data_IF_754330598074
#
_entry.id   IF_754330598074
#
_cell.length_a   1.000
_cell.length_b   1.000
_cell.length_c   1.000
_cell.angle_alpha   90.00
_cell.angle_beta   90.00
_cell.angle_gamma   90.00
#
_symmetry.space_group_name_H-M   'P 1'
#
loop_
_entity.id
_entity.type
_entity.pdbx_description
1 polymer ?
#
# COMPACT_ATOMS: atom_id res chain seq x y z
N UNK A 1 10.68 61.07 20.26
CA UNK A 1 10.82 59.70 20.88
C UNK A 1 9.37 59.00 20.83
N UNK A 2 8.83 58.02 20.26
CA UNK A 2 8.50 56.69 20.57
C UNK A 2 6.93 56.36 21.01
N UNK A 3 5.86 56.60 20.95
CA UNK A 3 5.73 54.77 20.59
C UNK A 3 4.44 54.84 21.14
N UNK A 4 2.88 53.96 20.65
CA UNK A 4 2.77 53.03 19.73
C UNK A 4 1.52 52.93 19.19
N UNK A 5 1.88 52.47 18.03
CA UNK A 5 0.31 52.36 17.14
C UNK A 5 1.02 50.53 16.79
N UNK A 6 -0.42 50.14 16.80
CA UNK A 6 -0.88 48.49 16.19
C UNK A 6 -0.75 47.19 17.61
N UNK A 7 -2.14 47.81 17.98
CA UNK A 7 -2.54 46.05 18.71
C UNK A 7 -2.56 45.45 17.31
N UNK A 8 -1.41 44.41 18.01
CA UNK A 8 -1.27 43.14 17.05
C UNK A 8 -2.96 42.84 16.78
N UNK A 9 -3.50 42.62 15.74
CA UNK A 9 -4.25 41.39 15.48
C UNK A 9 -3.49 39.91 15.32
N UNK A 10 -4.16 39.12 16.09
CA UNK A 10 -3.40 37.22 15.82
C UNK A 10 -3.89 37.07 14.41
N UNK A 11 -2.50 36.69 13.49
CA UNK A 11 -2.74 36.41 12.10
C UNK A 11 -3.48 34.60 12.55
N UNK A 12 -4.61 34.97 12.01
CA UNK A 12 -5.48 33.71 11.88
C UNK A 12 -4.86 33.14 10.67
N UNK A 13 -4.22 31.90 11.06
CA UNK A 13 -3.60 31.00 9.95
C UNK A 13 -5.82 30.73 9.20
N UNK A 14 -5.64 31.54 8.76
CA UNK A 14 -7.01 30.84 7.42
C UNK A 14 -6.73 29.50 6.99
N UNK A 15 -7.05 28.74 6.95
CA UNK A 15 -6.83 26.85 6.98
C UNK A 15 -7.06 27.27 5.44
N UNK A 16 -6.31 27.37 4.64
CA UNK A 16 -6.41 26.76 2.57
C UNK A 16 -6.49 26.15 2.68
N UNK A 17 -7.95 26.58 1.72
CA UNK A 17 -9.04 25.83 1.45
C UNK A 17 -8.67 24.34 0.62
N UNK A 18 -8.76 23.26 1.12
CA UNK A 18 -7.95 22.53 0.89
C UNK A 18 -8.26 21.79 -0.95
N UNK A 19 -7.69 22.61 -1.35
CA UNK A 19 -7.73 22.78 -3.67
C UNK A 19 -7.90 20.71 -3.45
N UNK A 20 -9.36 20.69 -4.42
CA UNK A 20 -9.34 19.51 -4.55
C UNK A 20 -8.28 19.07 -5.20
N UNK A 21 -7.65 17.74 -5.21
CA UNK A 21 -6.24 17.35 -6.16
C UNK A 21 -7.43 17.47 -7.60
N UNK A 22 -6.13 17.77 -8.87
CA UNK A 22 -6.65 17.89 -9.92
C UNK A 22 -6.37 16.99 -10.72
N UNK A 23 -7.11 15.99 -11.82
CA UNK A 23 -6.73 14.89 -12.59
C UNK A 23 -4.82 14.70 -13.07
N UNK A 24 -4.54 16.23 -13.39
CA UNK A 24 -3.35 15.92 -13.55
C UNK A 24 -1.87 15.90 -12.37
N UNK A 25 -2.61 16.40 -11.31
CA UNK A 25 -1.63 16.07 -9.85
C UNK A 25 -1.75 14.57 -9.48
N UNK A 26 -3.05 14.12 -9.61
CA UNK A 26 -2.97 12.82 -9.57
C UNK A 26 -2.73 11.86 -10.20
N UNK A 27 -2.60 12.31 -11.51
CA UNK A 27 -1.40 11.40 -12.86
C UNK A 27 -0.18 11.45 -12.63
N UNK A 28 0.41 12.84 -12.57
CA UNK A 28 1.59 13.30 -11.92
C UNK A 28 2.41 12.08 -10.44
N UNK A 29 1.21 11.92 -9.60
CA UNK A 29 1.20 11.37 -8.36
C UNK A 29 1.45 9.82 -8.43
N UNK A 30 0.48 9.14 -9.39
CA UNK A 30 0.21 8.28 -9.71
C UNK A 30 1.94 7.48 -10.53
N UNK A 31 2.44 8.73 -11.37
CA UNK A 31 3.51 8.62 -12.18
C UNK A 31 4.73 8.22 -11.42
N UNK A 32 5.12 9.19 -10.54
CA UNK A 32 5.96 8.84 -9.60
C UNK A 32 6.16 7.81 -8.80
N UNK A 33 5.28 7.20 -8.56
CA UNK A 33 5.08 6.19 -7.75
C UNK A 33 5.06 5.11 -8.89
N UNK A 34 4.63 5.06 -9.85
CA UNK A 34 5.27 4.03 -11.15
C UNK A 34 6.69 3.99 -11.10
N UNK A 35 7.19 5.15 -11.10
CA UNK A 35 8.62 4.88 -11.63
C UNK A 35 9.70 4.68 -10.67
N UNK A 36 9.35 4.82 -9.52
CA UNK A 36 10.23 3.84 -8.83
C UNK A 36 9.30 2.37 -8.23
N UNK A 37 8.27 1.68 -8.80
CA UNK A 37 8.07 0.99 -8.57
C UNK A 37 8.19 -0.47 -9.64
N UNK A 38 8.12 0.72 -10.78
CA UNK A 38 8.43 -0.86 -11.95
C UNK A 38 9.48 -0.75 -12.19
N UNK A 39 10.45 -0.75 -12.07
CA UNK A 39 12.20 -1.17 -12.19
C UNK A 39 12.11 -2.74 -11.08
N UNK A 40 10.80 -2.79 -9.90
CA UNK A 40 10.90 -3.38 -8.87
C UNK A 40 9.97 -4.70 -9.68
N UNK A 41 8.89 -4.35 -10.11
CA UNK A 41 8.20 -5.27 -10.40
C UNK A 41 8.91 -5.97 -11.95
N UNK A 42 9.39 -5.56 -12.95
CA UNK A 42 10.55 -6.05 -13.70
C UNK A 42 11.60 -6.96 -13.30
N UNK A 43 12.27 -6.30 -11.86
CA UNK A 43 13.41 -7.64 -11.48
C UNK A 43 12.53 -8.47 -11.05
N UNK A 44 11.40 -9.08 -10.44
CA UNK A 44 10.39 -10.12 -10.09
C UNK A 44 10.49 -10.84 -11.10
N UNK A 45 9.78 -10.65 -12.39
CA UNK A 45 9.53 -11.57 -13.40
C UNK A 45 11.05 -11.90 -14.51
N UNK A 46 12.44 -11.17 -13.88
CA UNK A 46 13.54 -11.95 -14.40
C UNK A 46 14.20 -12.34 -13.18
N UNK A 47 14.38 -12.30 -12.28
CA UNK A 47 14.27 -12.78 -11.13
C UNK A 47 14.03 -14.31 -10.57
N UNK A 48 12.22 -14.57 -10.91
CA UNK A 48 11.78 -15.51 -11.14
C UNK A 48 12.24 -17.01 -11.91
N UNK A 49 13.36 -16.76 -12.62
CA UNK A 49 13.94 -17.99 -13.91
C UNK A 49 15.05 -18.56 -12.68
N UNK A 50 15.61 -17.91 -11.26
CA UNK A 50 16.63 -18.59 -10.83
C UNK A 50 16.23 -19.47 -9.66
N UNK A 51 15.30 -20.63 -9.81
CA UNK A 51 15.59 -21.54 -8.60
C UNK A 51 16.81 -22.12 -8.30
N UNK A 52 17.28 -21.56 -7.54
CA UNK A 52 19.06 -22.26 -7.08
C UNK A 52 18.80 -23.63 -6.37
N UNK A 53 18.56 -24.95 -7.31
CA UNK A 53 18.54 -25.95 -7.44
C UNK A 53 19.51 -26.70 -6.59
N UNK A 54 20.20 -26.13 -5.37
CA UNK A 54 21.46 -26.95 -4.85
C UNK A 54 21.63 -26.33 -3.71
N UNK A 55 20.59 -26.28 -3.22
CA UNK A 55 20.31 -26.00 -1.52
C UNK A 55 20.15 -27.15 -0.82
N UNK A 56 21.09 -27.98 -0.13
CA UNK A 56 20.90 -29.06 0.33
C UNK A 56 19.99 -29.15 1.60
N UNK A 57 19.25 -30.55 1.99
CA UNK A 57 18.93 -30.78 3.19
C UNK A 57 19.43 -30.23 4.38
N UNK A 58 18.62 -29.42 5.01
CA UNK A 58 18.86 -29.15 6.64
C UNK A 58 17.32 -28.73 7.19
N UNK A 59 17.09 -29.64 8.47
CA UNK A 59 15.77 -29.72 8.98
C UNK A 59 16.39 -28.58 9.95
N UNK A 60 15.55 -27.41 10.73
CA UNK A 60 15.89 -26.88 11.89
C UNK A 60 16.74 -25.25 11.56
N UNK A 61 15.95 -24.57 10.31
CA UNK A 61 16.16 -23.03 10.86
C UNK A 61 15.33 -22.28 10.14
N UNK A 62 14.22 -21.73 10.71
CA UNK A 62 13.40 -20.87 9.57
C UNK A 62 14.35 -19.85 8.70
N UNK A 63 14.51 -20.67 7.50
CA UNK A 63 15.27 -19.62 6.74
C UNK A 63 14.03 -17.87 6.40
N UNK A 64 14.87 -16.80 6.36
CA UNK A 64 14.40 -15.73 6.25
C UNK A 64 13.52 -15.81 4.82
N UNK A 65 12.67 -15.49 4.32
CA UNK A 65 11.73 -15.61 3.35
C UNK A 65 12.41 -13.68 2.82
N UNK A 66 12.75 -14.11 1.76
CA UNK A 66 13.49 -12.34 1.21
C UNK A 66 12.33 -11.72 0.82
N UNK A 67 12.03 -10.82 1.34
CA UNK A 67 10.67 -9.75 0.30
C UNK A 67 10.86 -9.91 -1.10
N UNK A 68 11.95 -9.76 -1.77
CA UNK A 68 11.99 -10.24 -2.88
C UNK A 68 11.92 -11.24 -3.81
N UNK A 69 11.16 -12.31 -2.78
CA UNK A 69 10.91 -13.25 -3.37
C UNK A 69 9.43 -13.54 -3.34
N UNK A 70 8.71 -12.90 -3.00
CA UNK A 70 7.36 -12.58 -3.03
C UNK A 70 7.15 -11.59 -3.95
N UNK A 71 6.27 -12.34 -4.96
CA UNK A 71 5.63 -11.66 -6.66
C UNK A 71 4.63 -10.98 -6.35
N UNK A 72 4.05 -10.10 -6.04
CA UNK A 72 2.52 -9.46 -5.90
C UNK A 72 2.20 -9.53 -7.37
N UNK A 73 2.62 -10.12 -8.31
CA UNK A 73 2.12 -9.91 -9.73
C UNK A 73 1.28 -11.21 -9.64
N UNK A 74 2.03 -12.36 -9.17
CA UNK A 74 1.79 -14.13 -9.20
C UNK A 74 0.42 -14.39 -8.26
N UNK A 75 0.15 -13.58 -7.33
CA UNK A 75 -0.83 -13.85 -6.62
C UNK A 75 -1.97 -13.56 -7.02
N UNK A 76 -3.58 -14.16 -6.85
CA UNK A 76 -4.37 -13.84 -7.07
C UNK A 76 -5.23 -12.39 -7.00
N UNK A 77 -5.91 -11.88 -7.89
CA UNK A 77 -6.32 -11.17 -7.52
C UNK A 77 -7.61 -11.00 -7.13
N UNK A 78 -8.40 -10.60 -5.97
CA UNK A 78 -9.67 -10.85 -4.77
C UNK A 78 -10.21 -8.96 -4.71
N UNK A 79 -11.44 -9.03 -5.20
CA UNK A 79 -12.30 -7.46 -5.01
C UNK A 79 -11.82 -6.73 -3.52
N UNK A 80 -12.21 -6.20 -3.25
CA UNK A 80 -11.81 -5.13 -2.52
C UNK A 80 -12.67 -5.62 -1.40
N UNK A 81 -14.22 -5.79 -2.17
CA UNK A 81 -15.41 -6.42 -0.97
C UNK A 81 -15.56 -7.65 -0.50
N UNK A 82 -14.04 -8.73 -0.75
CA UNK A 82 -14.32 -10.03 -0.63
C UNK A 82 -14.90 -10.34 1.17
N UNK A 83 -14.32 -9.19 2.15
CA UNK A 83 -14.51 -9.49 3.21
C UNK A 83 -16.38 -9.33 3.70
N UNK A 84 -17.50 -9.16 2.46
CA UNK A 84 -18.63 -9.57 2.66
C UNK A 84 -18.79 -11.04 2.14
N UNK A 85 -17.96 -11.87 1.51
CA UNK A 85 -18.17 -12.65 1.30
C UNK A 85 -18.38 -14.12 2.66
N UNK A 86 -19.39 -15.46 2.00
CA UNK A 86 -20.10 -15.93 3.78
C UNK A 86 -18.76 -16.96 4.19
N UNK A 87 -17.99 -17.46 2.92
CA UNK A 87 -16.55 -17.59 3.55
C UNK A 87 -15.59 -16.76 3.27
N UNK A 88 -14.72 -16.69 3.76
CA UNK A 88 -13.30 -16.09 4.09
C UNK A 88 -12.35 -16.77 3.10
N UNK A 89 -11.97 -16.69 2.12
CA UNK A 89 -10.75 -18.00 1.24
C UNK A 89 -9.83 -18.02 1.79
N UNK A 90 -9.34 -17.20 2.58
CA UNK A 90 -7.94 -16.94 4.07
C UNK A 90 -8.63 -17.38 5.39
N UNK A 91 -7.87 -18.70 6.06
CA UNK A 91 -8.33 -18.85 7.55
C UNK A 91 -6.75 -18.73 7.74
N UNK A 92 -6.01 -17.82 8.15
CA UNK A 92 -4.96 -17.97 8.86
C UNK A 92 -3.62 -17.13 8.51
N UNK A 93 -2.51 -16.82 9.26
CA UNK A 93 -1.38 -15.87 8.78
C UNK A 93 -1.25 -15.48 7.22
N UNK A 94 -1.51 -14.23 6.98
CA UNK A 94 -1.41 -13.77 5.65
C UNK A 94 -0.73 -12.24 5.42
N UNK A 95 0.22 -12.29 4.51
CA UNK A 95 0.50 -11.09 4.26
C UNK A 95 -0.34 -10.60 3.18
N UNK A 96 -0.97 -9.37 3.23
CA UNK A 96 -2.16 -8.91 1.99
C UNK A 96 -1.54 -6.93 1.42
N UNK A 97 -1.59 -7.68 -0.01
CA UNK A 97 -1.38 -6.38 -0.95
C UNK A 97 -2.17 -5.61 -1.60
N UNK A 98 -2.69 -4.62 -1.38
CA UNK A 98 -3.49 -3.83 -2.59
C UNK A 98 -2.96 -3.17 -3.42
N UNK A 99 -3.52 -3.60 -4.62
CA UNK A 99 -3.28 -2.76 -6.08
C UNK A 99 -4.24 -2.11 -6.59
N UNK A 100 -3.68 -0.89 -7.27
CA UNK A 100 -4.74 -0.50 -8.16
C UNK A 100 -3.62 -0.44 -9.51
N UNK A 101 -4.69 -0.84 -10.95
CA UNK A 101 -4.26 -0.96 -12.37
C UNK A 101 -4.63 0.22 -12.76
N UNK A 102 -4.18 1.37 -12.60
CA UNK A 102 -4.33 2.43 -13.95
C UNK A 102 -4.34 2.09 -15.15
N UNK A 103 -5.08 2.55 -16.38
CA UNK A 103 -5.38 2.13 -17.80
C UNK A 103 -4.06 2.78 -18.38
N UNK A 104 -3.61 3.30 -17.79
CA UNK A 104 -2.58 4.59 -18.60
C UNK A 104 -0.88 4.14 -18.17
N UNK A 105 -1.09 3.09 -16.95
CA UNK A 105 0.36 2.53 -16.48
C UNK A 105 0.63 1.09 -17.11
N UNK A 106 1.62 1.17 -17.66
CA UNK A 106 2.21 -0.45 -17.69
C UNK A 106 2.65 -1.29 -16.68
N UNK A 107 2.60 -1.38 -15.47
CA UNK A 107 2.66 -1.70 -14.28
C UNK A 107 1.67 -1.11 -13.38
N UNK A 108 0.89 -2.27 -12.52
CA UNK A 108 -0.06 -1.77 -11.42
C UNK A 108 1.17 -0.98 -10.46
N UNK A 109 0.38 0.06 -9.31
CA UNK A 109 0.78 0.83 -8.29
C UNK A 109 0.66 0.02 -7.17
N UNK A 110 1.54 -0.33 -6.27
CA UNK A 110 1.24 -1.46 -4.94
C UNK A 110 0.63 -0.06 -3.44
N UNK A 111 -0.54 0.11 -3.61
CA UNK A 111 -0.26 1.07 -2.46
C UNK A 111 -0.49 0.74 -0.96
N UNK A 112 -0.61 -0.59 -0.73
CA UNK A 112 -0.29 -0.72 0.57
C UNK A 112 0.01 -2.30 0.92
N UNK A 113 0.35 -2.42 2.04
CA UNK A 113 0.82 -3.38 2.47
C UNK A 113 1.05 -3.88 3.87
N UNK A 114 0.08 -5.13 4.37
CA UNK A 114 -0.14 -5.39 5.77
C UNK A 114 -0.11 -6.69 6.21
N UNK A 115 0.15 -7.11 7.45
CA UNK A 115 0.14 -8.55 8.00
C UNK A 115 -1.40 -8.75 8.67
N UNK A 116 -1.65 -9.79 8.60
CA UNK A 116 -3.06 -10.44 8.91
C UNK A 116 -2.51 -11.88 9.68
N UNK A 117 -3.35 -12.20 10.65
CA UNK A 117 -3.55 -13.93 11.50
C UNK A 117 -4.63 -14.11 11.03
N UNK A 118 -5.67 -13.18 10.38
CA UNK A 118 -7.05 -13.59 10.26
C UNK A 118 -7.89 -12.56 9.76
N UNK A 119 -7.61 -12.75 8.09
CA UNK A 119 -8.09 -11.96 6.96
C UNK A 119 -9.72 -10.82 7.04
N UNK A 120 -10.61 -12.11 7.60
CA UNK A 120 -12.27 -12.23 7.76
C UNK A 120 -12.62 -11.11 9.22
N UNK A 121 -11.64 -11.48 10.07
CA UNK A 121 -12.10 -10.67 11.39
C UNK A 121 -11.16 -9.14 11.27
N UNK A 122 -10.44 -8.71 10.87
CA UNK A 122 -9.69 -8.00 10.59
C UNK A 122 -10.07 -6.76 9.64
N UNK A 123 -10.64 -6.96 8.92
CA UNK A 123 -11.14 -6.43 7.60
C UNK A 123 -13.10 -6.37 8.06
N UNK A 124 -13.86 -6.83 9.29
CA UNK A 124 -14.68 -6.38 9.17
C UNK A 124 -15.00 -5.10 10.36
N UNK A 125 -13.80 -4.91 10.79
CA UNK A 125 -13.55 -3.66 11.78
C UNK A 125 -13.19 -2.14 11.26
N UNK A 126 -13.27 -1.34 11.72
CA UNK A 126 -12.38 -0.25 11.48
C UNK A 126 -11.11 -0.29 10.86
N UNK A 127 -10.78 0.45 9.55
CA UNK A 127 -9.54 -0.28 9.55
C UNK A 127 -8.65 0.88 8.61
N UNK A 128 -7.71 2.27 8.76
CA UNK A 128 -7.20 3.06 8.19
C UNK A 128 -6.85 3.03 6.75
N UNK A 129 -6.66 1.86 6.20
CA UNK A 129 -6.68 1.52 5.07
C UNK A 129 -7.93 1.84 4.28
N UNK A 130 -9.00 1.39 4.95
CA UNK A 130 -10.26 1.62 4.28
C UNK A 130 -10.18 2.75 3.79
N UNK A 131 -10.21 3.79 4.92
CA UNK A 131 -10.58 5.36 4.54
C UNK A 131 -9.47 6.08 3.80
N UNK A 132 -8.12 5.27 3.52
CA UNK A 132 -7.20 5.60 2.64
C UNK A 132 -7.76 5.37 1.19
N UNK A 133 -7.88 4.06 0.82
CA UNK A 133 -8.86 3.41 -0.41
C UNK A 133 -10.33 4.20 -0.65
N UNK A 134 -10.75 4.59 0.13
CA UNK A 134 -12.09 5.17 0.16
C UNK A 134 -11.63 6.69 -1.05
N UNK A 135 -11.19 7.71 0.18
CA UNK A 135 -10.76 8.71 0.02
C UNK A 135 -9.58 8.43 -1.64
N UNK A 136 -8.55 7.65 -1.82
CA UNK A 136 -8.27 7.53 -3.18
C UNK A 136 -9.36 7.28 -4.07
N UNK A 137 -10.10 6.31 -4.16
CA UNK A 137 -11.52 6.28 -4.99
C UNK A 137 -12.19 7.37 -5.32
N UNK A 138 -12.28 7.89 -4.42
CA UNK A 138 -13.37 9.34 -4.30
C UNK A 138 -12.71 10.73 -5.59
N UNK A 139 -10.92 10.50 -5.27
CA UNK A 139 -9.97 11.37 -5.93
C UNK A 139 -10.30 10.35 -7.16
N UNK A 140 -10.22 9.17 -7.13
CA UNK A 140 -10.14 9.04 -8.93
C UNK A 140 -11.65 9.16 -9.67
N UNK A 141 -12.27 9.11 -8.83
CA UNK A 141 -14.22 9.29 -9.40
C UNK A 141 -13.86 10.35 -9.78
N UNK A 142 -13.76 11.64 -8.64
CA UNK A 142 -14.03 13.25 -9.04
C UNK A 142 -13.24 14.00 -10.52
N UNK A 143 -11.98 12.86 -10.49
CA UNK A 143 -11.07 13.17 -11.64
C UNK A 143 -11.37 12.27 -13.12
N UNK A 144 -12.13 11.73 -13.04
CA UNK A 144 -13.16 11.10 -13.74
C UNK A 144 -11.38 10.33 -13.96
N UNK A 145 -10.62 9.57 -13.45
CA UNK A 145 -10.12 8.25 -13.84
C UNK A 145 -10.60 7.09 -13.51
N UNK A 146 -10.47 6.35 -14.37
CA UNK A 146 -10.90 4.65 -14.38
C UNK A 146 -9.46 4.14 -13.24
N UNK A 147 -9.69 2.83 -12.70
CA UNK A 147 -8.85 2.56 -11.36
C UNK A 147 -9.44 0.97 -11.04
N UNK A 148 -8.60 -0.10 -11.11
CA UNK A 148 -9.20 -1.04 -10.77
C UNK A 148 -8.18 -2.03 -9.42
N UNK A 149 -9.08 -1.11 -8.19
CA UNK A 149 -9.06 -1.59 -6.79
C UNK A 149 -8.20 -3.54 -6.71
N UNK A 150 -7.65 -4.08 -6.45
CA UNK A 150 -7.79 -5.14 -5.94
C UNK A 150 -6.75 -5.70 -4.88
N UNK A 151 -7.15 -6.66 -4.09
CA UNK A 151 -6.07 -7.00 -2.73
C UNK A 151 -5.85 -8.04 -3.32
N UNK A 152 -4.95 -8.44 -2.54
CA UNK A 152 -4.19 -10.12 -3.16
C UNK A 152 -3.62 -10.51 -1.85
N UNK A 153 -3.15 -11.94 -1.72
CA UNK A 153 -3.09 -12.46 -0.24
C UNK A 153 -2.10 -13.45 -0.45
N UNK A 154 -1.00 -13.56 0.12
CA UNK A 154 0.33 -14.56 -0.24
C UNK A 154 0.03 -14.95 1.45
N UNK A 155 -0.32 -16.51 1.89
CA UNK A 155 -0.09 -17.49 2.77
C UNK A 155 1.00 -18.13 2.86
N UNK A 156 1.61 -18.39 2.20
CA UNK A 156 3.27 -18.48 2.33
C UNK A 156 4.16 -17.77 2.85
N UNK A 157 3.75 -17.51 4.42
CA UNK A 157 4.26 -16.33 5.55
C UNK A 157 4.58 -17.01 6.67
N UNK A 158 5.71 -16.39 7.93
CA UNK A 158 5.92 -17.01 8.99
C UNK A 158 4.23 -17.03 9.66
N UNK A 159 4.22 -18.23 10.25
CA UNK A 159 2.64 -18.35 11.46
C UNK A 159 3.07 -17.07 12.30
N UNK A 160 4.41 -16.95 12.76
CA UNK A 160 4.91 -16.52 13.88
C UNK A 160 4.52 -15.01 13.93
N UNK A 161 4.35 -14.41 14.73
CA UNK A 161 3.55 -12.85 14.71
C UNK A 161 5.20 -11.96 14.45
N UNK A 162 6.45 -12.13 14.92
CA UNK A 162 7.04 -11.30 15.04
C UNK A 162 8.20 -11.49 13.37
N UNK A 163 8.09 -13.01 13.19
CA UNK A 163 8.84 -12.79 11.97
C UNK A 163 8.14 -12.56 10.94
N UNK A 164 6.64 -12.67 10.86
CA UNK A 164 5.63 -11.91 10.04
C UNK A 164 5.50 -10.30 9.64
N UNK A 165 5.34 -9.96 10.90
CA UNK A 165 5.90 -8.41 10.74
C UNK A 165 7.27 -7.76 10.52
N UNK A 166 8.11 -8.58 10.77
CA UNK A 166 9.60 -8.14 10.10
C UNK A 166 9.41 -8.34 8.34
N UNK A 167 9.02 -9.54 7.83
CA UNK A 167 8.59 -9.35 6.85
C UNK A 167 7.49 -8.67 6.26
N UNK A 168 6.67 -8.27 6.49
CA UNK A 168 5.61 -6.78 6.49
C UNK A 168 6.74 -5.32 6.38
N UNK A 169 7.86 -5.50 7.57
CA UNK A 169 8.27 -3.71 7.27
C UNK A 169 9.32 -4.28 6.39
N UNK A 170 9.99 -5.24 5.93
CA UNK A 170 11.51 -5.71 4.85
C UNK A 170 10.23 -5.02 3.37
N UNK A 171 9.07 -5.23 3.12
CA UNK A 171 8.07 -5.28 2.28
C UNK A 171 8.07 -4.11 2.07
N UNK A 172 7.65 -3.44 2.93
CA UNK A 172 7.01 -1.83 3.16
C UNK A 172 8.46 -1.09 2.75
N UNK A 173 9.62 -1.36 3.12
CA UNK A 173 11.06 -0.70 2.80
C UNK A 173 11.04 -0.97 1.23
N UNK A 174 10.83 -2.12 1.11
CA UNK A 174 11.54 -2.80 -0.24
C UNK A 174 10.32 -2.22 -1.71
N UNK A 175 8.80 -1.85 -1.41
CA UNK A 175 8.17 -1.69 -2.21
C UNK A 175 7.84 0.11 -1.76
N UNK A 176 8.12 0.66 -0.84
CA UNK A 176 7.13 2.30 -0.21
C UNK A 176 6.20 2.30 -0.75
N UNK A 177 5.32 1.51 -0.36
CA UNK A 177 3.47 2.00 -0.62
C UNK A 177 2.92 3.41 -0.02
N UNK A 178 2.77 3.94 -1.20
CA UNK A 178 1.59 5.44 -0.03
C UNK A 178 1.15 5.40 0.71
N UNK A 179 -0.01 4.36 1.28
CA UNK A 179 -0.79 4.45 2.40
C UNK A 179 -0.14 3.73 3.49
N UNK A 180 1.45 2.96 3.56
CA UNK A 180 1.58 2.62 4.51
C UNK A 180 2.18 3.75 5.87
N UNK A 181 1.80 3.96 7.03
CA UNK A 181 2.29 5.01 7.43
C UNK A 181 3.65 5.46 7.71
N UNK A 182 4.50 4.74 7.59
CA UNK A 182 5.85 4.09 7.32
C UNK A 182 6.50 5.38 6.23
N UNK A 183 6.04 4.68 5.06
CA UNK A 183 6.03 5.68 3.73
C UNK A 183 5.31 6.60 3.10
N UNK A 184 4.34 7.25 3.80
CA UNK A 184 3.52 8.09 3.47
C UNK A 184 3.86 9.38 3.43
N UNK A 185 4.98 9.98 4.31
CA UNK A 185 5.41 10.98 3.85
C UNK A 185 6.23 11.21 2.66
N UNK A 186 7.15 10.35 2.49
CA UNK A 186 7.91 10.23 1.27
C UNK A 186 7.05 10.71 -0.14
N UNK A 187 5.59 9.87 -0.62
CA UNK A 187 5.25 10.66 -1.30
C UNK A 187 4.31 11.74 -1.01
N UNK A 188 4.44 12.33 0.27
CA UNK A 188 3.31 13.39 0.23
C UNK A 188 1.86 13.69 -0.04
N UNK A 189 1.47 12.02 0.25
CA UNK A 189 -0.20 11.14 -0.30
C UNK A 189 -1.40 12.24 0.21
N UNK A 190 -1.43 13.10 -0.76
CA UNK A 190 -2.80 13.89 -0.44
C UNK A 190 -4.29 13.26 0.14
N UNK A 191 -3.94 12.16 0.36
CA UNK A 191 -5.45 11.08 0.56
C UNK A 191 -5.03 11.00 2.61
N UNK A 192 -6.06 11.98 3.34
CA UNK A 192 -6.10 11.52 4.69
C UNK A 192 -7.22 10.57 4.82
N UNK A 193 -6.71 10.01 6.12
CA UNK A 193 -7.78 9.17 6.69
C UNK A 193 -8.43 9.95 7.62
N UNK A 194 -9.41 11.39 7.44
CA UNK A 194 -9.75 12.08 8.26
C UNK A 194 -10.44 11.11 9.25
N UNK A 195 -10.17 11.44 10.04
CA UNK A 195 -10.49 10.34 11.88
C UNK A 195 -11.19 11.91 12.66
#
# INVERSE_FOLDING_TARGET
MQGDLFSGVPLGSTPTPDLPITADQLRAWQQRLHDFQSPRFRRNICSSGQGDLWGGNVADAATPISPTAIDPLTLTPLPLSFWRWADSPHRGAAIYFVLDRPPHLDHPLLLYVGETKAADRRWKGEHDCKAYLAAYGEALQRCQMAHQLSIRFCTDVPTDTRARRRLEQQLIQHWSPPFNKETRQRWATPFTADL
#
